data_IF_964020848685
#
_entry.id   IF_964020848685
#
_cell.length_a   1.000
_cell.length_b   1.000
_cell.length_c   1.000
_cell.angle_alpha   90.00
_cell.angle_beta   90.00
_cell.angle_gamma   90.00
#
_symmetry.space_group_name_H-M   'P 1'
#
loop_
_entity.id
_entity.type
_entity.pdbx_description
1 polymer ?
#
# COMPACT_ATOMS: atom_id res chain seq x y z
N UNK A 1 -28.32 -13.36 3.77
CA UNK A 1 -27.15 -13.06 2.58
C UNK A 1 -26.50 -11.74 2.52
N UNK A 2 -25.05 -11.50 3.31
CA UNK A 2 -24.44 -11.03 3.47
C UNK A 2 -23.83 -10.67 2.11
N UNK A 3 -23.92 -9.53 1.06
CA UNK A 3 -23.13 -9.29 -0.34
C UNK A 3 -21.54 -8.47 0.69
N UNK A 4 -20.78 -9.42 0.87
CA UNK A 4 -19.29 -8.79 0.82
C UNK A 4 -18.62 -7.76 0.00
N UNK A 5 -19.66 -6.83 -0.24
CA UNK A 5 -18.65 -5.62 -0.75
C UNK A 5 -17.81 -5.41 0.29
N UNK A 6 -16.73 -5.25 -0.39
CA UNK A 6 -15.26 -4.62 0.79
C UNK A 6 -15.77 -3.42 0.25
N UNK A 7 -16.37 -2.00 0.73
CA UNK A 7 -16.36 -1.20 -0.10
C UNK A 7 -15.15 -0.70 0.28
N UNK A 8 -13.98 -0.15 -0.57
CA UNK A 8 -12.87 0.42 -0.52
C UNK A 8 -13.12 1.29 1.23
N UNK A 9 -12.36 1.69 1.49
CA UNK A 9 -12.73 2.21 2.91
C UNK A 9 -12.78 3.82 2.29
N UNK A 10 -13.53 4.91 2.90
CA UNK A 10 -13.61 6.19 2.28
C UNK A 10 -12.32 6.88 2.73
N UNK A 11 -11.52 6.20 3.58
CA UNK A 11 -10.45 6.93 4.07
C UNK A 11 -9.00 6.02 2.71
N UNK A 12 -9.22 5.29 2.27
CA UNK A 12 -8.54 4.40 1.23
C UNK A 12 -8.85 5.05 0.10
N UNK A 13 -10.07 5.44 -0.45
CA UNK A 13 -9.90 6.30 -1.77
C UNK A 13 -9.75 7.96 -1.66
N UNK A 14 -9.99 8.74 -0.53
CA UNK A 14 -8.81 10.09 0.54
C UNK A 14 -7.45 10.00 -0.17
N UNK A 15 -6.66 8.95 0.39
CA UNK A 15 -5.64 8.56 0.78
C UNK A 15 -4.82 8.80 -0.85
N UNK A 16 -5.52 7.89 -2.09
CA UNK A 16 -5.10 7.31 -3.53
C UNK A 16 -5.41 8.04 -4.11
N UNK A 17 -6.29 9.72 -4.02
CA UNK A 17 -6.96 10.70 -4.89
C UNK A 17 -5.73 11.89 -4.46
N UNK A 18 -5.06 11.87 -2.99
CA UNK A 18 -4.58 12.66 -2.48
C UNK A 18 -3.07 12.27 -3.31
N UNK A 19 -2.47 11.10 -3.28
CA UNK A 19 -1.50 10.54 -3.52
C UNK A 19 -1.77 10.72 -5.61
N UNK A 20 -2.56 10.56 -5.99
CA UNK A 20 -2.58 10.89 -7.80
C UNK A 20 -2.28 11.92 -7.77
N UNK A 21 -3.04 13.16 -7.11
CA UNK A 21 -3.03 14.81 -7.17
C UNK A 21 -1.59 15.34 -7.28
N UNK A 22 -1.01 14.31 -6.10
CA UNK A 22 0.61 14.76 -6.31
C UNK A 22 1.42 14.59 -6.85
N UNK A 23 1.12 12.92 -7.36
CA UNK A 23 1.56 12.64 -8.49
C UNK A 23 1.63 13.44 -9.60
N UNK A 24 0.33 13.78 -10.15
CA UNK A 24 -0.28 14.36 -11.08
C UNK A 24 0.94 15.84 -11.07
N UNK A 25 1.02 16.81 -10.16
CA UNK A 25 1.20 17.73 -9.93
C UNK A 25 2.79 17.76 -10.03
N UNK A 26 3.43 16.81 -9.83
CA UNK A 26 5.04 16.15 -9.59
C UNK A 26 5.33 15.42 -11.18
N UNK A 27 4.10 15.52 -12.24
CA UNK A 27 4.58 14.84 -13.21
C UNK A 27 5.06 13.25 -13.01
N UNK A 28 4.73 12.82 -12.30
CA UNK A 28 5.36 11.48 -11.69
C UNK A 28 4.41 10.08 -11.54
N UNK A 29 3.17 9.94 -12.72
CA UNK A 29 2.19 9.48 -12.56
C UNK A 29 2.60 8.04 -13.11
N UNK A 30 3.24 7.82 -13.92
CA UNK A 30 3.69 6.40 -14.32
C UNK A 30 4.96 6.29 -13.29
N UNK A 31 5.83 6.42 -12.55
CA UNK A 31 6.56 5.79 -11.58
C UNK A 31 5.21 5.77 -10.46
N UNK A 32 5.02 6.56 -10.01
CA UNK A 32 4.14 5.89 -8.86
C UNK A 32 3.13 5.00 -9.19
N UNK A 33 2.58 4.99 -10.49
CA UNK A 33 2.14 3.62 -10.86
C UNK A 33 3.02 1.74 -10.89
N UNK A 34 4.01 2.46 -11.49
CA UNK A 34 5.35 1.27 -11.15
C UNK A 34 5.46 0.82 -9.89
N UNK A 35 5.59 2.05 -9.09
CA UNK A 35 5.58 2.10 -7.44
C UNK A 35 4.84 0.89 -7.10
N UNK A 36 3.67 0.90 -7.04
CA UNK A 36 2.51 0.75 -6.44
C UNK A 36 2.07 -0.48 -7.08
N UNK A 37 2.39 -0.95 -8.38
CA UNK A 37 2.62 -2.35 -9.35
C UNK A 37 3.76 -3.20 -8.13
N UNK A 38 4.71 -3.18 -8.31
CA UNK A 38 5.72 -3.60 -7.75
C UNK A 38 5.08 -3.92 -6.20
N UNK A 39 4.82 -2.97 -5.75
CA UNK A 39 4.87 -3.08 -3.60
C UNK A 39 3.48 -4.35 -3.66
N UNK A 40 2.56 -4.27 -4.69
CA UNK A 40 0.84 -4.83 -4.76
C UNK A 40 1.78 -6.84 -5.11
N UNK A 41 2.80 -6.50 -6.10
CA UNK A 41 3.39 -8.00 -6.31
C UNK A 41 4.42 -8.94 -5.09
N UNK A 42 4.46 -7.42 -4.71
CA UNK A 42 5.25 -8.44 -3.36
C UNK A 42 4.31 -8.36 -2.32
N UNK A 43 3.21 -8.32 -2.03
CA UNK A 43 2.39 -8.23 -1.10
C UNK A 43 1.51 -9.72 -1.82
N UNK A 44 1.08 -9.88 -3.01
CA UNK A 44 0.63 -11.35 -3.80
C UNK A 44 1.99 -12.80 -3.33
N UNK A 45 3.50 -12.23 -3.71
CA UNK A 45 4.20 -12.81 -3.52
C UNK A 45 4.91 -13.51 -2.06
N UNK A 46 4.54 -12.83 -0.75
CA UNK A 46 5.24 -13.13 0.10
C UNK A 46 3.49 -13.15 1.08
N UNK A 47 3.35 -14.47 1.61
CA UNK A 47 2.25 -14.46 2.90
C UNK A 47 2.56 -13.99 3.78
N UNK A 48 4.02 -13.85 4.58
CA UNK A 48 4.89 -13.12 5.51
C UNK A 48 4.36 -11.42 5.25
N UNK A 49 4.54 -10.91 4.22
CA UNK A 49 4.23 -9.62 4.30
C UNK A 49 3.01 -9.09 4.35
N UNK A 50 1.91 -10.14 3.68
CA UNK A 50 0.82 -10.37 3.87
C UNK A 50 0.05 -10.48 5.34
N UNK A 51 0.58 -11.31 6.48
CA UNK A 51 0.56 -11.44 7.33
C UNK A 51 0.90 -10.34 8.19
N UNK A 52 2.12 -9.50 8.22
CA UNK A 52 2.24 -8.45 8.92
C UNK A 52 1.22 -7.19 8.69
N UNK A 53 0.85 -7.18 7.62
CA UNK A 53 -0.24 -5.86 7.55
C UNK A 53 -1.60 -6.37 7.80
N UNK A 54 -2.07 -7.47 8.00
CA UNK A 54 -3.35 -7.76 8.56
C UNK A 54 -3.35 -8.22 10.01
N UNK A 55 -2.29 -8.12 10.13
CA UNK A 55 -1.94 -8.94 12.02
C UNK A 55 -2.27 -7.48 13.09
N UNK A 56 -2.93 -7.76 13.50
CA UNK A 56 -3.55 -6.86 14.81
C UNK A 56 -2.35 -7.25 16.19
N UNK A 57 -1.39 -7.97 15.99
CA UNK A 57 -0.27 -8.49 17.01
C UNK A 57 0.43 -7.38 16.66
N UNK A 58 0.96 -6.49 15.31
CA UNK A 58 2.04 -5.62 15.32
C UNK A 58 1.53 -4.58 15.90
N UNK A 59 2.09 -3.49 15.89
CA UNK A 59 2.01 -1.95 16.47
C UNK A 59 2.04 -1.21 15.05
N UNK A 60 1.24 -0.71 15.25
CA UNK A 60 0.98 0.47 13.94
C UNK A 60 2.63 0.99 13.59
N UNK A 61 3.13 1.14 14.22
CA UNK A 61 4.56 1.38 14.35
C UNK A 61 5.66 0.90 13.63
N UNK A 62 5.69 -0.71 14.31
CA UNK A 62 6.65 -1.84 13.82
C UNK A 62 6.58 -2.02 12.33
N UNK A 63 4.74 -2.18 11.99
CA UNK A 63 4.21 -2.26 10.82
C UNK A 63 5.17 -1.12 9.93
N UNK A 64 4.97 0.08 10.21
CA UNK A 64 5.26 0.92 9.46
C UNK A 64 6.62 1.00 8.71
N UNK A 65 7.57 0.70 10.20
CA UNK A 65 9.30 0.79 10.23
C UNK A 65 9.45 -0.84 9.48
N UNK A 66 8.93 -1.53 9.39
CA UNK A 66 9.15 -3.15 8.64
C UNK A 66 9.00 -2.65 7.04
N UNK A 67 7.40 -1.57 6.59
CA UNK A 67 7.04 -1.68 5.50
C UNK A 67 7.96 -0.57 4.82
N UNK A 68 8.46 0.32 5.61
CA UNK A 68 9.44 1.44 5.02
C UNK A 68 10.99 0.94 4.79
N UNK A 69 11.38 -0.07 5.52
CA UNK A 69 12.73 -1.52 4.95
C UNK A 69 12.22 -1.99 3.90
N UNK A 70 11.46 -2.45 3.57
CA UNK A 70 10.70 -3.48 2.59
C UNK A 70 10.45 -2.56 1.24
N UNK A 71 10.30 -1.48 1.31
CA UNK A 71 9.95 -0.41 0.17
C UNK A 71 11.25 0.28 -0.20
N UNK A 72 12.03 0.72 0.69
CA UNK A 72 13.57 1.01 0.60
C UNK A 72 14.42 -0.03 -0.21
N UNK A 73 14.79 -1.10 0.31
CA UNK A 73 15.23 -2.44 -0.31
C UNK A 73 14.59 -2.54 -1.92
N UNK A 74 13.24 -2.23 -2.02
CA UNK A 74 12.47 -2.58 -3.12
C UNK A 74 12.47 -1.47 -4.35
N UNK A 75 13.92 0.00 -3.90
CA UNK A 75 13.68 0.65 -4.69
C UNK A 75 12.43 1.50 -5.03
N UNK A 76 11.26 1.91 -3.99
CA UNK A 76 10.34 2.21 -3.81
C UNK A 76 10.44 3.38 -2.95
#
# INVERSE_FOLDING_TARGET
>A
MAQSSSPISGVAERYAGSLFELALQANSVAQVEADLNGFAAMLEGSADLTRLINSPVFSSEDQAKAIAVIADKAGI
#
